data_IF_124375339611
#
_entry.id   IF_124375339611
#
_cell.length_a   1.000
_cell.length_b   1.000
_cell.length_c   1.000
_cell.angle_alpha   90.00
_cell.angle_beta   90.00
_cell.angle_gamma   90.00
#
_symmetry.space_group_name_H-M   'P 1'
#
loop_
_entity.id
_entity.type
_entity.pdbx_description
1 polymer ?
#
# COMPACT_ATOMS: atom_id res chain seq x y z
N UNK A 1 0.90 -16.41 -39.23
CA UNK A 1 1.63 -17.66 -37.95
C UNK A 1 0.93 -17.62 -36.36
N UNK A 2 0.32 -18.56 -36.15
CA UNK A 2 -0.34 -18.65 -34.75
C UNK A 2 1.27 -18.78 -33.69
N UNK A 3 1.69 -17.89 -32.62
CA UNK A 3 2.57 -18.52 -32.00
C UNK A 3 2.71 -19.79 -31.21
N UNK A 4 3.63 -20.65 -31.12
CA UNK A 4 3.50 -21.96 -30.27
C UNK A 4 3.36 -21.58 -29.12
N UNK A 5 2.80 -22.97 -28.55
CA UNK A 5 2.25 -22.72 -27.13
C UNK A 5 3.43 -22.30 -26.20
N UNK A 6 4.81 -22.75 -26.52
CA UNK A 6 6.35 -22.21 -25.82
C UNK A 6 6.18 -20.60 -25.82
N UNK A 7 5.62 -20.04 -27.02
CA UNK A 7 5.84 -18.57 -27.40
C UNK A 7 4.98 -17.67 -26.20
N UNK A 8 3.71 -18.55 -26.46
CA UNK A 8 2.95 -18.09 -25.28
C UNK A 8 2.70 -17.88 -24.17
N UNK A 9 3.16 -18.77 -23.29
CA UNK A 9 3.51 -19.20 -22.00
C UNK A 9 4.92 -18.03 -21.79
N UNK A 10 5.50 -17.76 -22.60
CA UNK A 10 6.76 -16.92 -22.32
C UNK A 10 6.31 -15.34 -22.64
N UNK A 11 5.25 -15.32 -23.10
CA UNK A 11 4.88 -14.31 -23.34
C UNK A 11 3.46 -13.58 -21.77
N UNK A 12 3.34 -14.59 -21.91
CA UNK A 12 2.56 -14.72 -20.29
C UNK A 12 3.00 -14.45 -19.57
N UNK A 13 4.85 -14.85 -19.51
CA UNK A 13 5.50 -14.70 -17.95
C UNK A 13 5.74 -12.87 -17.96
N UNK A 14 5.92 -12.44 -19.33
CA UNK A 14 6.22 -11.22 -19.78
C UNK A 14 5.31 -9.82 -18.83
N UNK A 15 4.19 -10.02 -18.50
CA UNK A 15 2.97 -9.59 -17.84
C UNK A 15 3.75 -9.25 -16.76
N UNK A 16 4.42 -9.59 -16.10
CA UNK A 16 5.06 -9.87 -14.67
C UNK A 16 5.92 -8.53 -14.75
N UNK A 17 5.97 -7.64 -13.30
CA UNK A 17 7.25 -6.30 -13.79
C UNK A 17 8.52 -6.84 -13.43
N UNK A 18 9.16 -6.33 -13.80
CA UNK A 18 10.52 -6.85 -14.37
C UNK A 18 11.05 -7.86 -14.53
N UNK A 19 9.88 -8.61 -15.23
CA UNK A 19 10.10 -9.72 -16.31
C UNK A 19 10.17 -9.74 -17.50
N UNK A 20 12.00 -9.24 -17.76
CA UNK A 20 12.09 -9.14 -19.31
C UNK A 20 12.45 -10.64 -20.06
N UNK A 21 12.65 -10.57 -21.61
CA UNK A 21 12.18 -11.76 -22.29
C UNK A 21 13.15 -13.04 -21.93
N UNK A 22 14.16 -12.74 -21.51
CA UNK A 22 15.35 -13.81 -21.01
C UNK A 22 14.64 -14.18 -19.71
N UNK A 23 14.43 -13.73 -18.79
CA UNK A 23 13.72 -14.08 -17.65
C UNK A 23 12.69 -14.97 -17.73
N UNK A 24 11.93 -14.37 -18.97
CA UNK A 24 10.78 -15.26 -19.18
C UNK A 24 10.70 -16.82 -19.71
N UNK A 25 11.61 -16.40 -20.54
CA UNK A 25 12.05 -17.88 -21.31
C UNK A 25 12.77 -18.93 -19.96
N UNK A 26 13.26 -18.19 -19.21
CA UNK A 26 13.89 -19.43 -18.25
C UNK A 26 13.09 -19.74 -17.06
N UNK A 27 12.27 -19.19 -17.37
CA UNK A 27 10.95 -19.29 -16.25
C UNK A 27 9.84 -20.65 -16.74
N UNK A 28 9.50 -20.21 -18.22
CA UNK A 28 9.38 -21.20 -18.91
C UNK A 28 9.46 -22.33 -19.01
N UNK A 29 11.02 -22.39 -18.99
CA UNK A 29 12.24 -24.02 -19.27
C UNK A 29 11.88 -24.36 -17.87
N UNK A 30 12.17 -23.39 -16.98
CA UNK A 30 12.26 -25.01 -15.69
C UNK A 30 11.23 -25.08 -15.27
N UNK A 31 9.74 -24.43 -15.58
CA UNK A 31 8.80 -24.82 -15.17
C UNK A 31 8.43 -26.31 -16.05
N UNK A 32 8.33 -26.40 -17.01
CA UNK A 32 8.20 -27.20 -18.06
C UNK A 32 9.14 -28.81 -17.48
N UNK A 33 10.72 -28.13 -17.58
CA UNK A 33 11.43 -29.19 -17.44
C UNK A 33 11.75 -29.75 -16.00
N UNK A 34 11.03 -28.92 -14.72
CA UNK A 34 11.16 -28.91 -13.45
C UNK A 34 10.20 -29.35 -12.54
N UNK A 35 9.63 -28.40 -12.84
CA UNK A 35 8.49 -27.84 -12.02
C UNK A 35 7.08 -28.23 -12.19
N UNK A 36 6.63 -28.98 -13.13
CA UNK A 36 5.04 -29.48 -13.93
C UNK A 36 4.45 -29.27 -13.06
N UNK A 37 4.21 -29.72 -11.92
CA UNK A 37 3.44 -29.90 -10.49
C UNK A 37 3.03 -28.66 -10.48
N UNK A 38 4.19 -27.64 -9.87
CA UNK A 38 4.20 -26.49 -8.99
C UNK A 38 3.98 -25.47 -10.25
N UNK A 39 3.91 -25.55 -11.47
CA UNK A 39 3.46 -25.08 -12.92
C UNK A 39 1.95 -25.03 -12.61
N UNK A 40 1.33 -26.24 -12.70
CA UNK A 40 -0.06 -26.43 -12.40
C UNK A 40 -0.59 -26.09 -11.58
N UNK A 41 -0.10 -26.01 -10.40
CA UNK A 41 -0.32 -25.48 -9.11
C UNK A 41 -0.56 -23.78 -9.34
N UNK A 42 0.54 -23.61 -9.76
CA UNK A 42 0.63 -21.60 -10.36
C UNK A 42 -0.55 -21.25 -11.16
N UNK A 43 -0.88 -21.91 -11.96
CA UNK A 43 -2.20 -21.41 -13.14
C UNK A 43 -2.93 -21.58 -12.79
N UNK A 44 -3.58 -22.94 -11.46
CA UNK A 44 -4.59 -23.05 -10.45
C UNK A 44 -4.91 -21.81 -9.88
N UNK A 45 -3.76 -21.45 -8.86
CA UNK A 45 -4.16 -20.66 -7.92
C UNK A 45 -4.57 -19.41 -8.55
N UNK A 46 -3.56 -18.68 -9.41
CA UNK A 46 -3.98 -17.81 -10.11
C UNK A 46 -5.03 -17.35 -10.60
N UNK A 47 -5.54 -17.84 -11.44
CA UNK A 47 -6.68 -18.44 -11.59
C UNK A 47 -8.16 -18.25 -10.76
N UNK A 48 -7.94 -19.21 -9.65
CA UNK A 48 -8.51 -18.74 -8.22
C UNK A 48 -8.41 -16.90 -7.44
N UNK A 49 -7.65 -16.88 -7.67
CA UNK A 49 -7.01 -15.54 -7.35
C UNK A 49 -7.97 -14.40 -8.24
N UNK A 50 -7.18 -14.31 -9.14
CA UNK A 50 -8.18 -13.53 -10.22
C UNK A 50 -9.41 -13.50 -10.20
N UNK A 51 -10.30 -14.62 -9.83
CA UNK A 51 -11.47 -14.56 -10.23
C UNK A 51 -12.57 -14.24 -8.58
N UNK A 52 -11.45 -14.50 -7.16
CA UNK A 52 -11.75 -14.57 -6.36
C UNK A 52 -11.47 -13.24 -5.70
N UNK A 53 -10.58 -12.55 -5.81
CA UNK A 53 -10.00 -11.65 -4.67
C UNK A 53 -10.06 -10.18 -5.43
N UNK A 54 -10.96 -9.41 -4.64
CA UNK A 54 -11.14 -8.26 -5.53
C UNK A 54 -10.73 -6.97 -4.23
N UNK A 55 -11.94 -5.95 -4.13
CA UNK A 55 -11.23 -5.21 -3.05
C UNK A 55 -12.14 -5.41 -2.08
N UNK A 56 -11.84 -4.88 -0.61
CA UNK A 56 -12.26 -4.20 0.54
C UNK A 56 -13.49 -3.44 0.50
N UNK A 57 -14.75 -3.06 0.54
CA UNK A 57 -15.67 -2.04 0.26
C UNK A 57 -15.50 -1.07 1.45
N UNK A 58 -14.86 -1.07 2.64
CA UNK A 58 -14.25 -0.37 3.87
C UNK A 58 -13.27 0.41 3.47
N UNK A 59 -12.09 -0.50 3.46
CA UNK A 59 -10.74 0.03 3.03
C UNK A 59 -9.54 -0.11 1.68
N UNK A 60 -10.26 -0.39 0.93
CA UNK A 60 -10.19 -0.75 -0.64
C UNK A 60 -8.73 -1.83 -0.29
N UNK A 61 -8.23 -2.38 0.94
CA UNK A 61 -7.22 -3.86 0.38
C UNK A 61 -7.76 -4.84 -0.31
N UNK A 62 -7.23 -6.05 -0.68
CA UNK A 62 -7.40 -6.80 -1.00
C UNK A 62 -7.93 -7.98 -0.15
N UNK A 63 -9.17 -8.42 -0.61
CA UNK A 63 -10.34 -9.43 -0.14
C UNK A 63 -11.03 -10.05 -0.82
N UNK A 64 -11.17 -11.37 0.00
CA UNK A 64 -12.46 -12.75 -0.91
C UNK A 64 -13.69 -12.17 -0.64
N UNK A 65 -13.80 -11.58 0.63
CA UNK A 65 -14.96 -11.00 1.08
C UNK A 65 -15.36 -9.36 0.80
N UNK A 66 -16.56 -9.03 0.99
CA UNK A 66 -17.13 -7.28 0.75
C UNK A 66 -16.17 -7.15 1.35
N UNK A 67 -16.18 -7.28 3.13
CA UNK A 67 -15.17 -6.67 3.87
C UNK A 67 -13.93 -8.11 4.61
N UNK A 68 -12.92 -7.06 4.82
CA UNK A 68 -11.31 -8.08 5.13
C UNK A 68 -11.62 -7.93 6.65
N UNK A 69 -10.56 -8.91 6.49
CA UNK A 69 -10.81 -9.67 8.09
C UNK A 69 -10.10 -8.41 9.01
N UNK A 70 -9.59 -7.65 8.58
CA UNK A 70 -9.47 -5.88 9.66
C UNK A 70 -10.63 -5.08 9.66
N UNK A 71 -11.26 -5.12 8.78
CA UNK A 71 -12.40 -4.44 8.75
C UNK A 71 -14.15 -4.82 9.30
N UNK A 72 -13.99 -6.13 9.29
CA UNK A 72 -14.71 -7.41 10.10
C UNK A 72 -14.78 -7.14 11.59
N UNK A 73 -13.24 -6.98 11.79
CA UNK A 73 -12.95 -7.22 13.10
C UNK A 73 -13.62 -6.39 14.40
N UNK A 74 -14.30 -6.76 15.66
CA UNK A 74 -15.01 -5.93 16.42
C UNK A 74 -13.79 -5.51 17.41
N UNK A 75 -12.29 -5.98 17.57
CA UNK A 75 -11.52 -5.64 18.01
C UNK A 75 -10.56 -4.76 17.86
N UNK A 76 -10.76 -3.82 16.62
CA UNK A 76 -10.46 -2.62 15.84
C UNK A 76 -10.95 -1.53 16.67
N UNK A 77 -10.23 -0.54 16.63
CA UNK A 77 -10.60 0.91 17.25
C UNK A 77 -11.07 1.70 16.07
N UNK A 78 -12.53 1.74 15.49
CA UNK A 78 -12.96 2.40 14.48
C UNK A 78 -12.45 3.94 14.87
N UNK A 79 -12.13 4.52 15.90
CA UNK A 79 -11.48 5.64 16.25
C UNK A 79 -10.62 6.42 15.24
N UNK A 80 -9.69 5.55 14.82
CA UNK A 80 -8.47 5.19 14.33
C UNK A 80 -8.12 4.77 13.24
N UNK A 81 -7.94 6.23 12.05
CA UNK A 81 -7.69 5.50 10.05
C UNK A 81 -6.54 5.66 10.04
N UNK A 82 -5.72 4.26 9.85
CA UNK A 82 -4.19 4.63 8.72
C UNK A 82 -4.46 5.09 7.49
N UNK A 83 -4.27 5.86 6.69
CA UNK A 83 -4.29 6.06 5.00
C UNK A 83 -3.03 5.55 5.01
N UNK A 84 -2.87 4.59 4.00
CA UNK A 84 -1.33 4.34 3.38
C UNK A 84 -1.25 4.14 1.56
N UNK A 85 0.11 4.13 1.21
CA UNK A 85 -0.12 3.95 -0.56
C UNK A 85 -0.86 3.01 -0.74
N UNK A 86 -0.28 1.82 -0.17
CA UNK A 86 -0.35 0.48 -1.23
C UNK A 86 -0.66 -0.69 0.10
N UNK A 87 -1.25 -1.70 -0.19
CA UNK A 87 -1.51 -2.82 0.99
C UNK A 87 0.26 -3.54 1.16
N UNK A 88 0.98 -3.27 0.80
CA UNK A 88 2.47 -3.93 1.10
C UNK A 88 3.01 -2.86 2.07
N UNK A 89 2.71 -1.57 2.62
CA UNK A 89 2.49 -0.55 2.97
C UNK A 89 1.88 -0.39 4.16
N UNK A 90 0.15 -0.89 4.50
CA UNK A 90 -0.42 -1.68 5.09
C UNK A 90 -0.34 -2.56 6.48
N UNK A 91 0.50 -3.84 5.41
CA UNK A 91 1.17 -4.97 6.25
C UNK A 91 2.46 -4.95 6.83
N UNK A 92 3.51 -3.99 6.69
CA UNK A 92 4.34 -3.05 7.01
C UNK A 92 3.75 -2.29 8.18
N UNK A 93 2.92 -1.88 8.26
CA UNK A 93 2.72 -1.19 9.68
C UNK A 93 2.01 -2.16 10.56
N UNK A 94 1.24 -3.03 9.97
CA UNK A 94 0.40 -4.20 11.02
C UNK A 94 1.18 -5.10 11.45
N UNK A 95 2.86 -5.60 10.97
CA UNK A 95 3.75 -6.40 11.18
C UNK A 95 4.69 -6.20 12.14
N UNK A 96 4.91 -4.45 12.05
CA UNK A 96 5.60 -3.61 12.18
C UNK A 96 5.71 -3.09 13.92
N UNK A 97 4.31 -2.98 14.43
CA UNK A 97 3.82 -1.84 15.25
C UNK A 97 2.54 -2.60 15.59
N UNK A 98 2.14 -2.40 17.27
CA UNK A 98 1.25 -2.53 17.88
C UNK A 98 -0.23 -1.57 17.49
N UNK A 99 -0.44 -1.59 16.08
CA UNK A 99 -1.47 -0.75 15.55
C UNK A 99 -3.04 -1.60 15.92
N UNK A 100 -3.75 -0.79 16.26
CA UNK A 100 -5.55 -1.47 16.32
C UNK A 100 -6.38 -0.86 15.92
N UNK A 101 -5.82 0.61 15.02
CA UNK A 101 -6.94 1.15 14.35
C UNK A 101 -6.92 0.07 13.17
N UNK A 102 -8.26 1.15 12.15
CA UNK A 102 -8.51 0.77 10.92
C UNK A 102 -8.07 0.95 9.83
N UNK A 103 -7.57 0.67 8.45
CA UNK A 103 -7.15 1.33 7.68
C UNK A 103 -8.11 1.68 6.10
N UNK A 104 -7.44 2.72 5.39
CA UNK A 104 -7.74 2.77 3.91
C UNK A 104 -6.71 3.12 3.07
N UNK A 105 -6.88 2.12 2.30
CA UNK A 105 -5.82 1.79 1.57
C UNK A 105 -6.45 3.01 0.15
N UNK A 106 -5.10 3.74 -0.23
CA UNK A 106 -5.12 4.97 -1.64
C UNK A 106 -5.19 4.18 -3.01
N UNK A 107 -4.19 2.99 -3.03
CA UNK A 107 -3.81 2.25 -4.33
C UNK A 107 -2.88 3.15 -5.09
N UNK A 108 -2.09 3.92 -4.12
CA UNK A 108 -1.15 4.95 -4.94
C UNK A 108 -1.24 5.98 -4.52
N UNK A 109 -0.75 7.68 -4.78
CA UNK A 109 -0.39 8.69 -4.45
C UNK A 109 -0.91 9.56 -5.35
N UNK A 110 -0.95 10.71 -5.24
CA UNK A 110 -0.88 11.98 -6.06
C UNK A 110 -0.10 12.04 -7.01
N UNK A 111 -0.28 11.55 -8.20
CA UNK A 111 1.05 12.25 -9.18
C UNK A 111 0.02 12.58 -10.70
N UNK A 112 0.36 14.30 -10.97
CA UNK A 112 -0.03 14.44 -12.16
C UNK A 112 0.07 14.00 -13.56
N UNK A 113 1.63 13.53 -13.37
CA UNK A 113 2.34 13.51 -14.59
C UNK A 113 1.85 11.66 -15.09
N UNK A 114 1.29 11.34 -13.85
CA UNK A 114 0.66 9.61 -14.14
C UNK A 114 -1.26 10.14 -14.57
N UNK A 115 -1.83 10.80 -14.71
CA UNK A 115 -3.05 11.26 -14.15
C UNK A 115 -3.72 10.65 -13.10
N UNK A 116 -3.08 10.50 -11.82
CA UNK A 116 -3.69 10.15 -10.76
C UNK A 116 -3.97 11.38 -9.95
N UNK A 117 -5.43 11.65 -9.69
CA UNK A 117 -5.96 12.46 -9.04
C UNK A 117 -6.80 11.67 -7.66
N UNK A 118 -7.38 12.66 -7.04
CA UNK A 118 -8.18 12.37 -5.58
C UNK A 118 -9.46 10.96 -5.83
N UNK A 119 -9.93 11.16 -6.80
CA UNK A 119 -10.88 10.28 -7.84
C UNK A 119 -10.14 8.86 -7.54
N UNK A 120 -9.06 8.75 -8.61
CA UNK A 120 -8.12 7.31 -8.45
C UNK A 120 -7.70 6.68 -7.45
N UNK A 121 -7.21 7.56 -6.20
CA UNK A 121 -7.27 7.10 -5.18
C UNK A 121 -8.29 7.14 -4.27
N UNK A 122 -9.62 7.22 -4.59
CA UNK A 122 -10.91 7.19 -3.91
C UNK A 122 -11.21 8.11 -2.85
N UNK A 123 -10.62 9.48 -3.05
CA UNK A 123 -10.32 10.18 -1.46
C UNK A 123 -12.36 10.61 -1.52
N UNK A 124 -13.22 10.71 -2.19
CA UNK A 124 -14.63 10.73 -2.08
C UNK A 124 -14.85 9.83 -1.24
N UNK A 125 -14.68 8.44 -1.29
CA UNK A 125 -15.16 7.36 -0.53
C UNK A 125 -14.38 7.54 1.44
N UNK A 126 -12.59 7.90 0.96
CA UNK A 126 -12.46 8.12 2.19
C UNK A 126 -12.94 9.20 3.28
N UNK A 127 -13.35 10.36 2.24
CA UNK A 127 -14.24 11.32 2.81
C UNK A 127 -15.51 11.51 3.81
N UNK A 128 -16.13 10.31 2.83
CA UNK A 128 -17.73 9.55 3.29
C UNK A 128 -17.32 9.02 4.54
N UNK A 129 -16.40 8.01 4.87
CA UNK A 129 -15.92 7.21 5.72
C UNK A 129 -15.43 8.18 7.08
N UNK A 130 -15.16 9.21 7.09
CA UNK A 130 -15.18 10.28 8.41
C UNK A 130 -15.64 11.58 8.43
N UNK A 131 -16.99 11.18 7.56
CA UNK A 131 -18.25 11.89 7.58
C UNK A 131 -19.22 10.72 8.55
N UNK A 132 -18.90 9.39 8.46
CA UNK A 132 -19.81 8.88 9.20
C UNK A 132 -19.62 9.04 10.60
N UNK A 133 -18.48 9.96 11.32
CA UNK A 133 -18.43 10.52 12.90
C UNK A 133 -17.84 9.56 13.68
N UNK A 134 -17.58 8.22 13.13
CA UNK A 134 -16.72 7.26 13.80
C UNK A 134 -15.10 7.79 14.22
N UNK A 135 -14.90 8.14 12.73
CA UNK A 135 -13.11 8.17 13.16
C UNK A 135 -12.94 9.51 13.33
N UNK A 136 -11.66 9.44 14.62
CA UNK A 136 -11.59 11.05 15.51
C UNK A 136 -10.11 11.46 15.05
N UNK A 137 -9.54 9.87 14.51
CA UNK A 137 -7.97 10.87 14.48
C UNK A 137 -7.54 10.01 12.58
N UNK A 138 -6.99 10.71 11.59
CA UNK A 138 -6.69 10.12 10.39
C UNK A 138 -5.22 10.04 10.46
N UNK A 139 -4.56 9.12 10.55
CA UNK A 139 -3.01 8.65 10.49
C UNK A 139 -2.31 8.69 9.36
N UNK A 140 -2.03 9.55 8.71
CA UNK A 140 -1.27 9.62 7.45
C UNK A 140 0.08 9.04 7.56
N UNK A 141 -0.05 7.68 6.69
CA UNK A 141 1.05 7.19 6.48
C UNK A 141 1.56 7.02 5.03
N UNK A 142 1.43 8.33 4.02
CA UNK A 142 2.02 8.05 2.80
C UNK A 142 3.47 7.89 3.09
N UNK A 143 4.20 7.83 1.64
CA UNK A 143 5.88 7.61 2.04
C UNK A 143 6.65 8.77 1.46
N UNK A 144 7.62 9.32 2.25
CA UNK A 144 8.22 10.14 2.20
C UNK A 144 9.05 11.08 0.79
N UNK A 145 8.31 10.92 -0.05
CA UNK A 145 8.58 11.37 -1.45
C UNK A 145 7.60 12.45 -1.73
N UNK A 146 8.32 13.87 -2.98
CA UNK A 146 7.18 14.55 -2.56
C UNK A 146 5.99 14.65 -3.43
N UNK A 147 5.54 13.48 -4.05
CA UNK A 147 4.39 13.08 -4.59
C UNK A 147 3.45 12.78 -3.19
N UNK A 148 3.75 11.92 -2.25
CA UNK A 148 3.38 11.39 -0.87
C UNK A 148 3.73 12.55 -0.18
N UNK A 149 3.88 13.61 -0.38
CA UNK A 149 4.10 14.87 0.88
C UNK A 149 2.95 15.78 0.36
N UNK A 150 2.57 15.93 -1.25
CA UNK A 150 1.42 16.29 -1.49
C UNK A 150 0.31 15.55 -1.08
N UNK A 151 0.49 14.48 -1.48
CA UNK A 151 -0.55 13.25 -0.93
C UNK A 151 -0.82 13.80 0.42
N UNK A 152 -0.05 13.97 1.21
CA UNK A 152 -0.21 13.87 2.75
C UNK A 152 -1.09 15.17 3.40
N UNK A 153 -0.49 16.34 2.30
CA UNK A 153 -1.23 17.51 2.54
C UNK A 153 -2.80 17.78 2.53
N UNK A 154 -2.89 16.80 1.14
CA UNK A 154 -4.02 16.97 0.97
C UNK A 154 -5.11 16.14 1.87
N UNK A 155 -4.52 14.98 2.17
CA UNK A 155 -5.50 14.54 3.31
C UNK A 155 -5.54 14.72 3.96
N UNK A 156 -4.45 15.59 4.95
CA UNK A 156 -4.63 16.82 6.07
C UNK A 156 -5.56 17.86 5.52
N UNK A 157 -5.69 18.63 4.83
CA UNK A 157 -7.03 19.49 4.76
C UNK A 157 -8.63 18.96 4.39
N UNK A 158 -7.90 17.50 4.15
CA UNK A 158 -9.83 16.72 3.79
C UNK A 158 -10.40 16.17 5.24
N UNK A 159 -8.99 15.60 6.14
CA UNK A 159 -9.34 15.05 7.18
C UNK A 159 -10.08 16.49 8.41
N UNK A 160 -9.22 17.33 8.49
CA UNK A 160 -9.78 19.03 8.87
C UNK A 160 -11.08 19.59 8.46
N UNK A 161 -11.61 19.34 7.13
CA UNK A 161 -12.81 19.55 6.49
C UNK A 161 -14.14 18.88 7.42
N UNK A 162 -13.48 17.57 7.65
CA UNK A 162 -14.21 16.38 8.17
C UNK A 162 -14.52 16.61 9.74
N UNK A 163 -13.51 17.80 10.29
CA UNK A 163 -13.40 18.13 11.80
C UNK A 163 -12.57 16.02 12.27
N UNK A 164 -11.97 15.31 11.68
CA UNK A 164 -10.96 14.69 11.82
C UNK A 164 -9.62 15.15 11.98
N UNK A 165 -8.95 14.81 13.34
CA UNK A 165 -7.59 15.55 13.39
C UNK A 165 -6.66 14.50 12.62
N UNK A 166 -6.09 15.08 11.61
CA UNK A 166 -4.82 14.80 10.61
C UNK A 166 -3.69 14.76 11.59
N UNK A 167 -3.24 13.38 11.73
CA UNK A 167 -1.19 13.49 12.36
C UNK A 167 -0.51 12.57 10.96
N UNK A 168 0.61 12.49 11.05
CA UNK A 168 1.71 12.03 10.42
C UNK A 168 2.61 11.05 11.14
N UNK A 169 3.43 9.92 10.50
CA UNK A 169 4.31 9.20 11.23
C UNK A 169 5.64 10.44 10.99
N UNK A 170 5.86 9.97 12.27
CA UNK A 170 6.80 10.99 13.11
C UNK A 170 8.85 10.57 11.35
N UNK A 171 8.99 11.69 10.77
CA UNK A 171 10.61 11.41 10.20
C UNK A 171 11.24 11.39 11.50
N UNK A 172 12.54 11.04 11.16
CA UNK A 172 13.61 11.02 12.14
C UNK A 172 14.97 10.00 11.58
N UNK A 173 15.78 10.44 12.68
CA UNK A 173 17.15 9.54 12.35
C UNK A 173 16.84 8.10 12.84
N UNK A 174 17.13 6.89 11.95
CA UNK A 174 16.94 5.45 12.42
C UNK A 174 18.12 5.34 13.47
N UNK A 175 16.86 4.11 14.30
CA UNK A 175 17.72 3.40 15.22
C UNK A 175 19.06 2.63 15.01
N UNK A 176 19.80 2.86 15.43
CA UNK A 176 21.46 1.82 15.52
C UNK A 176 21.87 2.34 14.57
N UNK A 177 22.35 3.67 13.59
CA UNK A 177 23.14 4.06 13.13
C UNK A 177 23.94 4.92 13.62
N UNK A 178 24.77 5.10 13.18
CA UNK A 178 25.37 6.73 13.49
C UNK A 178 25.15 7.87 12.61
N UNK A 179 25.24 9.23 13.45
CA UNK A 179 24.86 10.29 12.81
C UNK A 179 25.61 10.88 11.60
N UNK A 180 26.67 10.61 11.52
CA UNK A 180 27.66 10.61 10.07
C UNK A 180 27.36 9.97 8.45
N UNK A 181 26.40 9.23 9.22
CA UNK A 181 26.10 7.89 7.85
C UNK A 181 24.74 8.24 7.57
N UNK A 182 23.64 9.57 8.22
CA UNK A 182 23.13 9.73 7.83
C UNK A 182 22.23 10.59 6.26
N UNK A 183 21.68 10.61 5.51
CA UNK A 183 21.79 11.70 4.71
C UNK A 183 21.48 13.05 5.37
N UNK A 184 22.04 14.29 4.59
CA UNK A 184 21.58 15.57 5.42
C UNK A 184 19.99 15.94 5.21
N UNK A 185 19.01 15.15 4.08
CA UNK A 185 17.79 15.16 4.09
C UNK A 185 17.24 14.88 5.67
N UNK A 186 17.44 13.37 5.72
CA UNK A 186 16.82 12.79 6.95
C UNK A 186 17.30 13.62 8.01
N UNK A 187 18.44 13.98 8.25
CA UNK A 187 19.23 15.00 9.40
C UNK A 187 18.13 16.37 9.43
N UNK A 188 18.12 17.08 8.58
CA UNK A 188 17.67 18.20 8.34
C UNK A 188 16.29 18.25 8.56
N UNK A 189 15.56 17.38 8.38
CA UNK A 189 14.18 17.26 8.79
C UNK A 189 14.61 16.55 10.40
N UNK A 190 14.72 15.28 10.31
CA UNK A 190 14.78 15.45 12.22
C UNK A 190 15.26 16.26 13.09
N UNK A 191 16.29 17.13 12.84
CA UNK A 191 16.89 18.39 13.25
C UNK A 191 15.27 19.25 13.67
N UNK A 192 14.63 19.81 12.29
CA UNK A 192 13.40 20.60 12.26
C UNK A 192 12.24 20.14 13.09
N UNK A 193 12.20 18.99 13.37
CA UNK A 193 11.24 18.15 13.89
C UNK A 193 11.35 17.67 15.36
N UNK A 194 12.51 17.54 16.19
CA UNK A 194 13.07 17.68 17.22
C UNK A 194 11.87 17.87 18.23
N UNK A 195 11.43 17.10 19.12
CA UNK A 195 11.22 16.76 20.20
C UNK A 195 11.58 17.25 21.71
N UNK A 196 11.01 18.10 22.98
CA UNK A 196 11.26 18.31 24.02
C UNK A 196 11.84 16.39 24.70
N UNK A 197 12.70 16.01 25.16
CA UNK A 197 12.63 14.83 25.34
C UNK A 197 12.18 14.64 27.13
N UNK A 198 11.41 13.52 26.97
CA UNK A 198 10.80 13.29 28.56
C UNK A 198 11.54 13.15 29.24
N UNK A 199 11.71 13.16 30.62
CA UNK A 199 12.35 12.93 32.04
C UNK A 199 12.02 11.52 32.18
#
# INVERSE_FOLDING_TARGET
>A
MTPSLLEQLIDAFRVLPGVGQKTAQRMAYHVLERERDGGARLSQVLGEAIERIGHCARCRDFSESELCATCASASRDAHLLCAVESPADRLAIEQATGYRGLYFVLQGRLSPLDGIGPRELGLERLAERMAEGEVQELIIATNPTVEGEATAHYLAQLARQRGVRPSRLAHGVPLGGELEYVDRGTLSHAFGSRSEMPL
#
